data_IF_404837681498
#
_entry.id   IF_404837681498
#
_cell.length_a   1.000
_cell.length_b   1.000
_cell.length_c   1.000
_cell.angle_alpha   90.00
_cell.angle_beta   90.00
_cell.angle_gamma   90.00
#
_symmetry.space_group_name_H-M   'P 1'
#
loop_
_entity.id
_entity.type
_entity.pdbx_description
1 polymer ?
#
# COMPACT_ATOMS: atom_id res chain seq x y z
N UNK A 1 -10.10 -25.69 81.35
CA UNK A 1 -9.49 -26.02 79.85
C UNK A 1 -10.21 -27.11 78.97
N UNK A 2 -10.62 -26.78 78.08
CA UNK A 2 -10.92 -28.47 77.14
C UNK A 2 -10.47 -27.34 75.74
N UNK A 3 -9.55 -27.34 74.68
CA UNK A 3 -9.01 -27.48 73.57
C UNK A 3 -10.15 -28.18 72.14
N UNK A 4 -10.89 -27.13 71.89
CA UNK A 4 -11.50 -27.18 70.81
C UNK A 4 -10.63 -27.69 69.52
N UNK A 5 -10.83 -28.23 69.33
CA UNK A 5 -10.09 -28.65 67.81
C UNK A 5 -10.83 -28.00 66.53
N UNK A 6 -10.57 -27.20 65.61
CA UNK A 6 -11.05 -27.20 64.89
C UNK A 6 -10.94 -27.33 63.23
N UNK A 7 -11.74 -28.41 62.78
CA UNK A 7 -11.75 -28.58 61.38
C UNK A 7 -11.29 -27.67 60.29
N UNK A 8 -10.49 -27.66 59.13
CA UNK A 8 -10.60 -26.68 58.37
C UNK A 8 -11.55 -26.68 57.21
N UNK A 9 -11.61 -25.53 56.79
CA UNK A 9 -12.88 -25.26 55.94
C UNK A 9 -12.73 -26.26 54.34
N UNK A 10 -13.76 -26.79 53.67
CA UNK A 10 -13.46 -26.90 52.53
C UNK A 10 -13.53 -26.19 51.61
N UNK A 11 -12.31 -26.13 50.40
CA UNK A 11 -12.23 -25.10 49.31
C UNK A 11 -13.40 -25.53 48.61
N UNK A 12 -14.20 -24.04 48.02
CA UNK A 12 -15.40 -23.89 47.83
C UNK A 12 -14.68 -23.63 45.80
N UNK A 13 -15.10 -24.71 45.28
CA UNK A 13 -14.82 -24.26 43.76
C UNK A 13 -15.74 -23.14 43.22
N UNK A 14 -14.47 -22.39 42.34
CA UNK A 14 -14.94 -21.32 42.20
C UNK A 14 -15.44 -21.54 40.81
N UNK A 15 -16.86 -21.90 40.56
CA UNK A 15 -17.47 -21.87 39.38
C UNK A 15 -16.89 -20.66 38.08
N UNK A 16 -16.13 -20.50 37.23
CA UNK A 16 -15.84 -19.72 35.91
C UNK A 16 -17.39 -19.14 35.47
N UNK A 17 -17.34 -18.28 35.69
CA UNK A 17 -19.03 -17.42 34.92
C UNK A 17 -18.63 -17.59 33.25
N UNK A 18 -19.50 -17.94 32.65
CA UNK A 18 -19.73 -18.01 31.36
C UNK A 18 -19.67 -16.70 30.39
N UNK A 19 -18.52 -15.85 29.87
CA UNK A 19 -18.78 -14.76 29.71
C UNK A 19 -20.06 -13.78 28.76
N UNK A 20 -21.31 -13.49 29.11
CA UNK A 20 -22.17 -13.11 28.17
C UNK A 20 -21.73 -11.77 27.76
N UNK A 21 -21.50 -12.11 26.06
CA UNK A 21 -21.43 -11.69 24.78
C UNK A 21 -22.81 -11.04 24.37
N UNK A 22 -23.12 -9.64 24.63
CA UNK A 22 -23.96 -9.21 24.58
C UNK A 22 -24.13 -9.13 22.82
N UNK A 23 -25.32 -8.97 22.00
CA UNK A 23 -25.43 -9.17 20.78
C UNK A 23 -24.44 -7.65 20.21
N UNK A 24 -25.07 -6.31 21.32
CA UNK A 24 -24.06 -5.03 20.75
C UNK A 24 -22.89 -5.35 20.65
N UNK A 25 -21.99 -6.03 22.04
CA UNK A 25 -20.32 -6.14 21.54
C UNK A 25 -20.38 -6.80 20.52
N UNK A 26 -21.08 -7.77 20.06
CA UNK A 26 -21.16 -8.79 18.62
C UNK A 26 -20.91 -7.67 17.59
N UNK A 27 -21.79 -6.73 17.40
CA UNK A 27 -22.25 -5.86 16.79
C UNK A 27 -21.33 -4.23 16.67
N UNK A 28 -20.86 -4.15 17.26
CA UNK A 28 -19.99 -3.33 17.59
C UNK A 28 -18.43 -3.61 17.01
N UNK A 29 -18.10 -4.92 17.05
CA UNK A 29 -16.86 -5.54 16.58
C UNK A 29 -17.02 -6.18 15.26
N UNK A 30 -17.67 -6.19 14.74
CA UNK A 30 -17.97 -6.74 13.54
C UNK A 30 -18.25 -4.94 12.65
N UNK A 31 -18.66 -4.08 12.92
CA UNK A 31 -18.86 -2.58 12.42
C UNK A 31 -17.41 -2.35 13.02
N UNK A 32 -16.63 -2.54 13.96
CA UNK A 32 -14.86 -1.60 14.22
C UNK A 32 -14.10 -2.39 13.05
N UNK A 33 -14.36 -4.11 12.98
CA UNK A 33 -13.51 -4.70 12.20
C UNK A 33 -13.51 -4.44 10.69
N UNK A 34 -14.77 -4.14 10.19
CA UNK A 34 -15.30 -3.45 8.62
C UNK A 34 -14.61 -2.06 8.73
N UNK A 35 -14.83 -1.12 9.21
CA UNK A 35 -14.55 0.06 9.05
C UNK A 35 -12.59 -0.05 9.36
N UNK A 36 -12.53 -0.91 10.30
CA UNK A 36 -11.02 -0.90 10.12
C UNK A 36 -10.36 -1.61 8.65
N UNK A 37 -10.86 -2.68 8.42
CA UNK A 37 -10.52 -3.13 7.34
C UNK A 37 -10.64 -2.28 5.79
N UNK A 38 -11.61 -1.65 5.36
CA UNK A 38 -11.90 -0.49 4.81
C UNK A 38 -11.28 0.71 4.60
N UNK A 39 -10.86 0.78 5.70
CA UNK A 39 -9.89 1.94 5.87
C UNK A 39 -8.37 1.72 5.71
N UNK A 40 -8.20 0.42 5.94
CA UNK A 40 -6.87 -0.41 6.19
C UNK A 40 -6.04 -0.32 4.56
N UNK A 41 -7.34 -0.87 3.54
CA UNK A 41 -7.15 -0.69 2.00
C UNK A 41 -6.47 0.69 1.49
N UNK A 42 -6.70 1.81 1.80
CA UNK A 42 -6.76 2.76 0.86
C UNK A 42 -5.92 3.04 1.58
N UNK A 43 -4.79 2.79 3.17
CA UNK A 43 -3.71 3.45 3.83
C UNK A 43 -2.58 2.99 2.54
N UNK A 44 -3.03 1.45 2.55
CA UNK A 44 -1.61 0.64 2.19
C UNK A 44 -1.50 1.08 0.42
N UNK A 45 -2.62 1.68 -0.32
CA UNK A 45 -2.78 1.12 -1.74
C UNK A 45 -1.98 2.56 -2.22
N UNK A 46 -1.86 3.89 -1.48
CA UNK A 46 -1.89 4.80 -1.35
C UNK A 46 -0.43 5.02 -2.19
N UNK A 47 0.38 5.11 -1.47
CA UNK A 47 2.18 5.04 -1.33
C UNK A 47 2.71 4.12 -2.55
N UNK A 48 2.07 3.38 -3.30
CA UNK A 48 2.37 2.75 -3.90
C UNK A 48 2.03 3.21 -5.21
N UNK A 49 0.53 3.74 -5.24
CA UNK A 49 0.66 4.83 -6.12
C UNK A 49 1.24 6.36 -6.61
N UNK A 50 1.49 6.82 -5.32
CA UNK A 50 2.68 7.69 -4.95
C UNK A 50 4.15 7.80 -5.94
N UNK A 51 4.30 6.75 -5.72
CA UNK A 51 6.10 5.96 -6.11
C UNK A 51 5.41 5.94 -7.43
N UNK A 52 4.67 5.38 -8.39
CA UNK A 52 4.60 4.89 -9.24
C UNK A 52 4.38 6.26 -10.54
N UNK A 53 3.70 7.81 -9.72
CA UNK A 53 3.53 9.22 -9.79
C UNK A 53 4.86 9.85 -10.42
N UNK A 54 5.94 9.31 -9.34
CA UNK A 54 7.37 9.82 -9.28
C UNK A 54 7.81 9.84 -10.49
N UNK A 55 7.85 8.76 -11.36
CA UNK A 55 8.64 8.41 -12.80
C UNK A 55 8.01 8.05 -14.07
N UNK A 56 6.78 9.46 -14.40
CA UNK A 56 6.16 9.75 -15.11
C UNK A 56 7.20 10.11 -16.87
N UNK A 57 8.19 10.43 -16.92
CA UNK A 57 8.74 10.62 -17.76
C UNK A 57 9.38 9.24 -18.86
N UNK A 58 8.47 9.59 -20.02
CA UNK A 58 8.79 8.17 -20.62
C UNK A 58 9.94 8.29 -21.84
N UNK A 59 10.94 7.69 -21.60
CA UNK A 59 12.04 8.13 -22.82
C UNK A 59 11.69 6.62 -23.54
N UNK A 60 11.65 7.05 -25.27
CA UNK A 60 11.87 6.08 -25.92
C UNK A 60 13.08 5.86 -26.97
N UNK A 61 13.35 4.99 -27.83
CA UNK A 61 14.31 4.80 -28.07
C UNK A 61 13.55 4.89 -29.97
N UNK A 62 14.10 5.83 -31.17
CA UNK A 62 13.52 5.38 -32.01
C UNK A 62 14.23 4.29 -33.05
N UNK A 63 13.95 3.02 -33.19
CA UNK A 63 14.74 2.05 -33.29
C UNK A 63 15.19 2.34 -35.38
N UNK A 64 14.62 3.04 -36.11
CA UNK A 64 14.72 3.57 -37.68
C UNK A 64 16.21 4.27 -37.41
N UNK A 65 16.38 5.59 -36.32
CA UNK A 65 17.34 6.41 -35.96
C UNK A 65 18.21 6.14 -35.31
N UNK A 66 17.95 5.13 -34.27
CA UNK A 66 18.68 5.36 -32.75
C UNK A 66 18.30 6.90 -31.92
N UNK A 67 17.37 7.70 -32.11
CA UNK A 67 17.74 8.42 -31.42
C UNK A 67 16.54 8.46 -30.45
N UNK A 68 17.09 9.28 -29.31
CA UNK A 68 16.57 8.86 -27.70
C UNK A 68 15.88 10.30 -27.20
N UNK A 69 14.38 9.73 -27.42
CA UNK A 69 13.54 10.78 -27.10
C UNK A 69 12.98 10.71 -25.97
N UNK A 70 12.38 12.28 -25.06
CA UNK A 70 11.58 11.67 -23.70
C UNK A 70 9.99 12.43 -23.75
N UNK A 71 9.71 11.74 -23.48
CA UNK A 71 8.32 12.08 -23.74
C UNK A 71 7.82 12.60 -21.97
N UNK A 72 7.20 13.91 -22.03
CA UNK A 72 6.29 14.33 -20.73
C UNK A 72 4.80 14.11 -20.45
N UNK A 73 4.37 14.07 -19.61
CA UNK A 73 2.62 14.56 -19.38
C UNK A 73 2.15 15.70 -20.31
N UNK A 74 0.94 15.38 -20.87
CA UNK A 74 0.11 15.92 -21.80
C UNK A 74 1.17 16.65 -23.15
N UNK A 75 1.93 15.81 -23.13
CA UNK A 75 2.52 16.08 -25.07
C UNK A 75 1.56 14.90 -25.54
N UNK A 76 1.22 15.38 -27.35
CA UNK A 76 0.09 14.34 -28.19
C UNK A 76 0.43 13.11 -28.04
N UNK A 77 1.85 13.05 -28.42
CA UNK A 77 2.05 11.08 -28.13
C UNK A 77 2.52 10.23 -27.20
N UNK A 78 2.44 11.22 -25.57
CA UNK A 78 3.06 10.63 -24.27
C UNK A 78 2.18 9.35 -24.56
N UNK A 79 0.53 9.41 -23.93
CA UNK A 79 -0.31 8.16 -24.18
C UNK A 79 -0.18 7.03 -24.69
N UNK A 80 0.44 7.06 -26.12
CA UNK A 80 0.99 6.38 -27.34
C UNK A 80 2.37 5.56 -26.80
N UNK A 81 2.77 6.52 -26.68
CA UNK A 81 4.55 6.16 -26.39
C UNK A 81 4.46 4.95 -25.16
N UNK A 82 4.87 3.80 -25.62
CA UNK A 82 4.93 2.23 -24.94
C UNK A 82 6.62 2.45 -24.73
N UNK A 83 6.74 1.89 -23.01
CA UNK A 83 7.76 1.84 -23.19
C UNK A 83 8.82 0.53 -23.02
N UNK A 84 9.33 -0.26 -23.60
CA UNK A 84 10.12 -1.54 -24.23
C UNK A 84 11.90 -1.29 -23.57
N UNK A 85 11.42 -1.86 -22.57
CA UNK A 85 13.13 -2.15 -21.91
C UNK A 85 14.07 -2.59 -22.75
N UNK A 86 13.49 -4.09 -23.64
CA UNK A 86 14.60 -4.77 -24.07
C UNK A 86 14.87 -3.89 -25.25
N UNK A 87 14.83 -2.61 -26.08
CA UNK A 87 15.65 -1.90 -26.73
C UNK A 87 16.08 -0.76 -26.17
N UNK A 88 16.44 -0.54 -24.79
CA UNK A 88 17.01 0.15 -24.00
C UNK A 88 16.20 1.74 -23.58
N UNK A 89 14.77 1.66 -23.77
CA UNK A 89 14.24 2.14 -23.29
C UNK A 89 13.88 2.31 -21.77
N UNK A 90 13.19 3.73 -21.00
CA UNK A 90 12.91 3.34 -19.64
C UNK A 90 12.48 4.64 -19.45
N UNK A 91 11.66 4.67 -17.77
CA UNK A 91 11.35 6.34 -17.67
C UNK A 91 12.14 6.89 -16.73
N UNK A 92 11.74 8.21 -16.84
CA UNK A 92 12.42 9.00 -15.77
C UNK A 92 11.85 9.87 -14.39
N UNK A 93 11.97 10.15 -13.86
CA UNK A 93 11.92 10.75 -12.72
C UNK A 93 11.90 12.40 -12.83
N UNK A 94 13.09 12.97 -13.52
CA UNK A 94 12.73 14.41 -13.97
C UNK A 94 13.19 14.66 -15.67
N UNK A 95 13.30 15.40 -15.72
CA UNK A 95 13.68 16.23 -17.40
C UNK A 95 15.18 15.92 -17.58
N UNK A 96 15.68 16.28 -16.47
CA UNK A 96 17.14 16.67 -16.20
C UNK A 96 17.78 15.34 -15.97
N UNK A 97 16.62 14.91 -15.68
CA UNK A 97 17.95 13.30 -15.45
C UNK A 97 18.09 12.80 -17.14
N UNK A 98 16.75 12.81 -18.07
CA UNK A 98 16.40 12.27 -19.55
C UNK A 98 17.72 12.87 -20.07
N UNK A 99 17.85 14.53 -19.89
CA UNK A 99 19.20 15.21 -20.62
C UNK A 99 20.38 14.51 -20.26
N UNK A 100 20.51 14.37 -19.17
CA UNK A 100 21.98 13.89 -18.58
C UNK A 100 22.01 12.47 -19.22
N UNK A 101 21.38 12.12 -19.25
CA UNK A 101 21.56 10.47 -20.01
C UNK A 101 21.68 10.14 -21.45
N UNK A 102 21.22 11.73 -22.17
CA UNK A 102 21.71 12.10 -23.66
C UNK A 102 20.30 11.72 -24.21
N UNK A 103 19.09 12.35 -23.62
CA UNK A 103 18.04 12.06 -24.43
C UNK A 103 17.31 13.41 -24.85
N UNK A 104 16.70 13.88 -26.10
CA UNK A 104 16.11 14.58 -26.34
C UNK A 104 14.75 14.37 -26.04
N UNK A 105 14.33 16.46 -25.32
CA UNK A 105 12.45 15.97 -25.26
C UNK A 105 12.05 15.89 -27.03
N UNK A 106 10.53 15.35 -26.55
CA UNK A 106 10.05 15.04 -27.73
C UNK A 106 9.54 16.35 -28.43
N UNK A 107 8.80 16.15 -29.77
CA UNK A 107 8.49 17.68 -30.10
C UNK A 107 6.76 17.69 -29.42
N UNK A 108 6.03 18.52 -30.10
CA UNK A 108 4.42 18.67 -29.34
C UNK A 108 3.81 17.45 -29.58
#
# INVERSE_FOLDING_TARGET
MPTHRSLPPRDATRKQGRPRFTMEALYLAVIAGGVVGYFGVEIAAAPFAYFASRCNIKGNVSIGSGERIYHVPGQEYYDETKISPQYGERWFCSEAEARAAGWRRAGR
#
